data_IF_615054623856
#
_entry.id   IF_615054623856
#
_cell.length_a   1.000
_cell.length_b   1.000
_cell.length_c   1.000
_cell.angle_alpha   90.00
_cell.angle_beta   90.00
_cell.angle_gamma   90.00
#
_symmetry.space_group_name_H-M   'P 1'
#
loop_
_entity.id
_entity.type
_entity.pdbx_description
1 polymer ?
#
# COMPACT_ATOMS: atom_id res chain seq x y z
N UNK A 1 -14.26 -40.67 4.03
CA UNK A 1 -14.05 -40.27 6.04
C UNK A 1 -13.50 -39.47 6.33
N UNK A 2 -14.03 -38.23 7.14
CA UNK A 2 -13.59 -36.93 7.66
C UNK A 2 -12.29 -36.67 8.32
N UNK A 3 -11.57 -35.75 8.07
CA UNK A 3 -10.76 -35.10 9.64
C UNK A 3 -10.56 -33.84 9.36
N UNK A 4 -11.63 -33.06 10.11
CA UNK A 4 -11.90 -31.84 10.50
C UNK A 4 -10.81 -31.58 11.82
N UNK A 5 -9.22 -31.19 11.20
CA UNK A 5 -8.31 -30.36 12.00
C UNK A 5 -8.56 -29.17 12.58
N UNK A 6 -9.33 -28.42 13.07
CA UNK A 6 -9.73 -27.15 13.58
C UNK A 6 -8.40 -26.78 14.01
N UNK A 7 -7.40 -25.53 13.06
CA UNK A 7 -6.47 -25.21 14.43
C UNK A 7 -7.29 -23.86 14.02
N UNK A 8 -7.62 -23.55 15.77
CA UNK A 8 -7.76 -22.17 16.58
C UNK A 8 -6.61 -21.63 16.47
N UNK A 9 -6.34 -20.80 15.04
CA UNK A 9 -5.40 -19.61 15.73
C UNK A 9 -5.75 -18.89 16.82
N UNK A 10 -4.83 -18.52 17.99
CA UNK A 10 -4.89 -17.90 19.08
C UNK A 10 -5.25 -16.46 18.26
N UNK A 11 -5.91 -15.52 18.94
CA UNK A 11 -5.56 -14.43 18.44
C UNK A 11 -4.51 -13.41 18.72
N UNK A 12 -3.43 -13.23 18.33
CA UNK A 12 -2.37 -12.50 18.49
C UNK A 12 -3.28 -10.67 18.18
N UNK A 13 -3.79 -10.07 18.93
CA UNK A 13 -4.27 -9.04 19.18
C UNK A 13 -3.20 -8.35 19.53
N UNK A 14 -2.13 -7.90 18.95
CA UNK A 14 -1.18 -6.84 18.60
C UNK A 14 -1.76 -6.00 17.90
N UNK A 15 -2.64 -4.87 18.99
CA UNK A 15 -2.75 -3.15 18.58
C UNK A 15 -2.99 -3.67 17.02
N UNK A 16 -3.91 -3.90 15.93
CA UNK A 16 -3.56 -4.32 14.92
C UNK A 16 -4.80 -3.16 14.14
N UNK A 17 -3.77 -1.50 14.26
CA UNK A 17 -4.32 -0.42 13.22
C UNK A 17 -4.30 -1.08 11.85
N UNK A 18 -5.70 -0.89 11.75
CA UNK A 18 -5.98 -1.61 10.60
C UNK A 18 -5.63 -0.55 9.29
N UNK A 19 -5.14 -1.29 8.17
CA UNK A 19 -4.26 -0.31 7.44
C UNK A 19 -5.15 1.09 6.82
N UNK A 20 -6.25 0.75 6.96
CA UNK A 20 -7.28 2.21 7.04
C UNK A 20 -6.76 3.32 7.82
N UNK A 21 -6.03 2.42 9.30
CA UNK A 21 -5.87 3.70 10.01
C UNK A 21 -4.25 4.03 9.97
N UNK A 22 -4.09 3.85 9.08
CA UNK A 22 -2.47 4.06 8.98
C UNK A 22 -2.32 4.64 7.05
N UNK A 23 -3.18 4.23 6.49
CA UNK A 23 -3.59 5.38 5.25
C UNK A 23 -4.79 5.74 4.53
N UNK A 24 -4.43 6.52 4.15
CA UNK A 24 -6.42 7.29 3.78
C UNK A 24 -6.32 6.47 2.60
N UNK A 25 -6.50 5.60 2.69
CA UNK A 25 -7.03 4.49 1.14
C UNK A 25 -8.66 4.37 1.44
N UNK A 26 -9.05 5.01 0.56
CA UNK A 26 -10.88 4.65 0.76
C UNK A 26 -10.44 3.02 -0.13
N UNK A 27 -10.80 1.99 0.76
CA UNK A 27 -11.05 1.00 0.51
C UNK A 27 -11.85 0.06 -0.92
N UNK A 28 -13.25 1.51 -1.13
CA UNK A 28 -13.94 1.31 -2.29
C UNK A 28 -12.96 1.16 -3.58
N UNK A 29 -12.02 2.08 -3.65
CA UNK A 29 -11.34 2.71 -4.52
C UNK A 29 -10.39 1.75 -5.09
N UNK A 30 -9.91 0.90 -4.44
CA UNK A 30 -8.62 0.05 -4.35
C UNK A 30 -8.66 -1.61 -4.50
N UNK A 31 -7.72 -1.90 -5.38
CA UNK A 31 -8.00 -3.35 -5.76
C UNK A 31 -6.86 -4.24 -5.01
N UNK A 32 -6.92 -5.29 -4.24
CA UNK A 32 -6.03 -6.13 -3.08
C UNK A 32 -5.18 -7.26 -4.27
N UNK A 33 -4.28 -6.71 -4.66
CA UNK A 33 -2.92 -7.67 -5.31
C UNK A 33 -2.76 -9.06 -4.09
N UNK A 34 -2.31 -10.37 -4.98
CA UNK A 34 -1.23 -11.26 -4.23
C UNK A 34 -0.28 -10.61 -3.96
N UNK A 35 0.62 -11.43 -3.36
CA UNK A 35 2.11 -10.49 -3.07
C UNK A 35 3.09 -10.69 -4.34
N UNK A 36 2.47 -12.39 -4.63
CA UNK A 36 3.35 -12.22 -5.91
C UNK A 36 2.82 -11.66 -7.00
N UNK A 37 2.17 -11.13 -7.04
CA UNK A 37 1.59 -10.36 -8.77
C UNK A 37 2.01 -9.27 -8.51
N UNK A 38 2.04 -8.11 -6.92
CA UNK A 38 2.27 -7.30 -6.88
C UNK A 38 4.26 -6.77 -6.55
N UNK A 39 4.58 -7.96 -6.36
CA UNK A 39 6.25 -8.29 -6.78
C UNK A 39 6.58 -8.03 -7.83
N UNK A 40 5.91 -9.26 -8.79
CA UNK A 40 6.41 -9.11 -10.04
C UNK A 40 6.15 -7.59 -10.57
N UNK A 41 5.03 -6.97 -10.86
CA UNK A 41 4.84 -5.70 -11.50
C UNK A 41 5.25 -4.68 -10.85
N UNK A 42 6.07 -4.83 -9.36
CA UNK A 42 6.85 -3.67 -9.09
C UNK A 42 8.11 -3.82 -8.75
N UNK A 43 8.34 -4.87 -9.60
CA UNK A 43 9.49 -5.67 -9.74
C UNK A 43 11.08 -4.67 -10.60
N UNK A 44 11.92 -4.96 -10.80
CA UNK A 44 12.99 -4.43 -11.44
C UNK A 44 12.64 -3.65 -13.03
N UNK A 45 12.71 -3.02 -13.37
CA UNK A 45 12.79 -2.13 -14.17
C UNK A 45 10.91 -1.32 -14.22
N UNK A 46 10.20 -1.65 -12.63
CA UNK A 46 8.83 -1.05 -12.96
C UNK A 46 9.39 0.82 -12.68
N UNK A 47 8.74 1.51 -13.18
CA UNK A 47 8.45 3.16 -13.37
C UNK A 47 7.58 3.14 -11.92
N UNK A 48 8.70 3.72 -10.78
CA UNK A 48 8.29 4.25 -10.05
C UNK A 48 8.12 5.92 -10.15
N UNK A 49 6.78 6.10 -9.73
CA UNK A 49 5.94 7.67 -9.94
C UNK A 49 6.16 8.63 -8.54
N UNK A 50 6.11 7.86 -7.51
CA UNK A 50 6.25 8.39 -5.91
C UNK A 50 6.43 7.71 -4.95
N UNK A 51 7.00 8.19 -4.11
CA UNK A 51 7.61 7.75 -2.63
C UNK A 51 7.28 8.43 -1.39
N UNK A 52 6.87 8.06 -1.23
CA UNK A 52 6.60 9.25 0.89
C UNK A 52 6.84 7.67 1.90
N UNK A 53 7.32 8.29 2.88
CA UNK A 53 7.96 7.75 4.15
C UNK A 53 6.87 8.40 5.67
N UNK A 54 6.88 7.39 6.46
CA UNK A 54 6.07 7.95 7.62
C UNK A 54 7.41 7.77 8.64
N UNK A 55 8.15 8.69 8.95
CA UNK A 55 9.29 9.11 10.09
C UNK A 55 8.80 8.29 11.64
N UNK A 56 7.67 8.30 11.66
CA UNK A 56 7.24 7.93 13.06
C UNK A 56 6.97 6.35 12.88
N UNK A 57 6.94 5.51 12.02
CA UNK A 57 6.16 4.59 11.80
C UNK A 57 7.58 3.60 11.55
N UNK A 58 8.42 4.47 10.56
CA UNK A 58 9.13 3.82 9.45
C UNK A 58 8.49 3.20 8.60
N UNK A 59 7.31 3.25 8.23
CA UNK A 59 6.78 2.94 6.94
C UNK A 59 6.54 3.50 5.59
N UNK A 60 6.38 2.65 4.16
CA UNK A 60 7.09 3.34 3.37
C UNK A 60 5.45 2.99 2.57
N UNK A 61 5.65 4.16 1.77
CA UNK A 61 4.65 3.78 0.63
C UNK A 61 4.94 4.11 -0.88
N UNK A 62 4.92 3.34 -1.78
CA UNK A 62 5.27 3.68 -3.43
C UNK A 62 4.59 3.87 -4.40
N UNK A 63 4.65 4.48 -4.96
CA UNK A 63 3.26 3.96 -6.31
C UNK A 63 4.48 3.98 -7.93
N UNK A 64 3.54 3.02 -8.24
CA UNK A 64 4.44 2.32 -9.46
C UNK A 64 3.05 2.52 -10.74
N UNK A 65 3.34 3.05 -12.05
CA UNK A 65 2.73 2.70 -12.86
C UNK A 65 2.64 1.44 -13.51
N UNK A 66 1.20 1.05 -13.72
CA UNK A 66 0.61 -0.32 -14.57
C UNK A 66 0.35 -0.55 -15.27
N UNK A 67 -0.75 0.85 -16.11
CA UNK A 67 -1.18 0.84 -17.28
C UNK A 67 -1.65 2.32 -16.94
N UNK A 68 -1.69 3.17 -18.24
CA UNK A 68 -2.50 4.66 -18.30
C UNK A 68 -3.56 4.77 -17.41
N UNK A 69 -4.18 4.21 -17.27
CA UNK A 69 -5.43 4.33 -16.13
C UNK A 69 -4.96 4.14 -14.35
N UNK A 70 -4.28 2.78 -14.65
CA UNK A 70 -3.92 2.09 -12.86
C UNK A 70 -2.64 2.27 -12.69
N UNK A 71 -2.41 2.98 -11.21
CA UNK A 71 -1.08 2.58 -10.40
C UNK A 71 -0.88 1.68 -9.88
N UNK A 72 -0.02 1.05 -9.12
CA UNK A 72 -0.26 0.26 -8.24
C UNK A 72 0.60 0.90 -6.75
N UNK A 73 0.05 0.63 -5.96
CA UNK A 73 0.29 1.30 -4.55
C UNK A 73 1.14 -0.06 -3.65
N UNK A 74 2.48 -0.29 -3.17
CA UNK A 74 3.10 -0.41 -2.28
C UNK A 74 2.79 -0.22 -1.16
N UNK A 75 2.55 -0.72 -0.03
CA UNK A 75 2.86 -0.15 1.19
C UNK A 75 3.92 -1.25 1.90
N UNK A 76 4.91 -0.76 2.34
CA UNK A 76 6.32 -1.59 3.17
C UNK A 76 5.35 -0.89 4.94
N UNK A 77 5.46 -2.04 5.76
CA UNK A 77 5.40 -1.91 6.76
C UNK A 77 6.75 -2.08 7.17
N UNK A 78 6.79 -1.55 8.81
CA UNK A 78 8.44 -1.28 9.34
C UNK A 78 8.77 -1.74 9.38
N UNK A 79 8.46 -3.67 9.48
CA UNK A 79 8.97 -4.97 9.81
C UNK A 79 9.30 -5.87 8.21
N UNK A 80 8.85 -4.75 7.56
CA UNK A 80 9.36 -5.31 5.88
C UNK A 80 8.16 -6.03 5.16
N UNK A 81 6.88 -6.32 5.59
CA UNK A 81 5.85 -6.78 5.25
C UNK A 81 5.42 -5.97 4.15
N UNK A 82 4.65 -6.13 2.95
CA UNK A 82 4.53 -5.54 1.69
C UNK A 82 2.85 -5.77 2.03
N UNK A 83 2.16 -4.80 0.95
CA UNK A 83 0.66 -4.84 0.40
C UNK A 83 0.58 -4.10 -0.80
N UNK A 84 0.33 -4.88 -1.86
CA UNK A 84 -0.10 -4.25 -2.93
C UNK A 84 -1.46 -4.23 -3.49
N UNK A 85 -1.34 -2.91 -3.94
CA UNK A 85 -3.61 -2.12 -4.57
C UNK A 85 -2.87 -1.31 -5.94
N UNK A 86 -3.83 -2.57 -6.57
CA UNK A 86 -4.12 -1.56 -7.88
C UNK A 86 -5.41 -0.50 -7.51
N UNK A 87 -5.12 0.84 -7.98
CA UNK A 87 -5.95 1.97 -7.86
C UNK A 87 -5.92 2.69 -8.72
N UNK A 88 -7.06 3.34 -9.54
CA UNK A 88 -7.25 4.30 -10.82
C UNK A 88 -6.58 5.33 -10.29
N UNK A 89 -5.39 5.75 -11.34
CA UNK A 89 -4.85 7.26 -11.52
C UNK A 89 -5.11 8.25 -11.07
N UNK A 90 -7.58 8.24 -11.38
CA UNK A 90 -7.90 9.70 -11.18
C UNK A 90 -7.99 9.33 -9.81
N UNK A 91 -8.22 8.59 -8.99
CA UNK A 91 -8.52 8.16 -7.26
C UNK A 91 -7.26 8.62 -6.67
N UNK A 92 -6.08 8.50 -7.25
CA UNK A 92 -5.09 7.98 -6.24
C UNK A 92 -4.52 9.30 -5.87
N UNK A 93 -4.41 10.12 -6.95
CA UNK A 93 -3.72 11.72 -6.64
C UNK A 93 -4.17 12.24 -5.33
N UNK A 94 -6.03 12.37 -5.88
CA UNK A 94 -6.59 13.16 -3.89
C UNK A 94 -5.74 12.18 -2.51
N UNK A 95 -5.86 10.78 -2.69
CA UNK A 95 -5.71 10.06 -2.15
C UNK A 95 -4.43 10.42 -1.56
N UNK A 96 -3.02 10.58 -1.90
CA UNK A 96 -1.64 11.78 -1.69
C UNK A 96 -1.92 12.70 -1.52
N UNK A 97 -2.88 13.36 -2.04
CA UNK A 97 -2.84 15.06 -1.93
C UNK A 97 -3.34 14.72 0.05
N UNK A 98 -4.17 14.10 0.50
CA UNK A 98 -4.87 13.78 1.80
C UNK A 98 -3.55 12.84 2.64
N UNK A 99 -3.16 12.03 2.16
CA UNK A 99 -1.45 11.35 2.95
C UNK A 99 -0.88 12.53 3.58
N UNK A 100 -0.89 13.49 2.30
CA UNK A 100 0.53 14.31 3.04
C UNK A 100 0.08 15.61 4.04
N UNK A 101 -1.14 15.84 3.61
CA UNK A 101 -1.68 16.66 4.80
C UNK A 101 -1.72 15.90 6.27
N UNK A 102 -1.51 14.68 6.42
CA UNK A 102 -1.31 14.02 7.38
C UNK A 102 0.49 14.31 7.96
N UNK A 103 0.80 15.13 8.76
CA UNK A 103 1.94 15.36 9.52
C UNK A 103 2.66 14.18 9.78
N UNK A 104 2.43 12.72 9.62
CA UNK A 104 3.27 11.71 9.62
C UNK A 104 4.19 11.22 8.37
N UNK A 105 3.36 11.89 7.58
CA UNK A 105 4.09 11.73 6.09
C UNK A 105 4.26 12.03 5.43
N UNK A 106 5.69 11.78 4.84
CA UNK A 106 6.64 12.70 3.96
C UNK A 106 6.95 12.40 2.47
N UNK A 107 6.82 13.20 1.63
CA UNK A 107 7.30 12.76 0.08
C UNK A 107 8.86 12.58 0.55
N UNK A 108 9.33 11.89 -0.42
CA UNK A 108 11.31 11.12 -0.27
C UNK A 108 11.18 11.32 -1.85
N UNK A 109 10.74 10.92 -2.82
CA UNK A 109 11.00 10.77 -4.31
C UNK A 109 9.78 11.08 -4.73
N UNK A 110 9.93 11.86 -6.21
CA UNK A 110 8.66 12.22 -6.98
C UNK A 110 8.02 13.27 -6.50
N UNK A 111 7.27 13.29 -7.64
CA UNK A 111 6.15 14.07 -7.56
C UNK A 111 4.55 13.75 -8.03
N UNK A 112 3.34 14.51 -6.94
CA UNK A 112 2.15 13.79 -7.34
C UNK A 112 1.70 14.53 -8.50
N UNK A 113 1.74 15.17 -9.13
CA UNK A 113 1.64 15.38 -10.43
C UNK A 113 1.56 14.59 -11.33
N UNK A 114 3.00 13.58 -11.09
CA UNK A 114 3.61 12.35 -11.85
C UNK A 114 2.37 11.27 -12.04
N UNK A 115 1.50 11.27 -10.95
CA UNK A 115 1.05 10.00 -10.57
C UNK A 115 -0.45 10.70 -10.96
#
# INVERSE_FOLDING_TARGET
MSSRERRQGGSDSGNRKHLADILPIDRAAIESLSWALGTRVTGAGATRLFEAANPSTRSTLSVFEATEYTCIVRFRTPVGREKFFGVAASDLRPMLEELLEHEDWQSRDGQIENV
#
